data_IF_721938888213
#
_entry.id   IF_721938888213
#
_cell.length_a   1.000
_cell.length_b   1.000
_cell.length_c   1.000
_cell.angle_alpha   90.00
_cell.angle_beta   90.00
_cell.angle_gamma   90.00
#
_symmetry.space_group_name_H-M   'P 1'
#
loop_
_entity.id
_entity.type
_entity.pdbx_description
1 polymer ?
#
# COMPACT_ATOMS: atom_id res chain seq x y z
N UNK A 1 -13.50 -20.14 3.03
CA UNK A 1 -13.05 -18.96 4.20
C UNK A 1 -13.21 -18.15 3.29
N UNK A 2 -12.99 -16.77 3.45
CA UNK A 2 -12.58 -15.41 2.67
C UNK A 2 -12.90 -14.29 3.32
N UNK A 3 -12.85 -13.57 2.24
CA UNK A 3 -12.50 -11.74 2.88
C UNK A 3 -14.41 -11.95 3.27
N UNK A 4 -14.53 -10.93 4.46
CA UNK A 4 -16.00 -10.33 4.85
C UNK A 4 -16.98 -9.24 4.19
N UNK A 5 -15.69 -8.75 3.35
CA UNK A 5 -15.94 -7.35 2.72
C UNK A 5 -15.50 -7.29 1.25
N UNK A 6 -14.98 -8.61 0.60
CA UNK A 6 -14.28 -8.97 -0.44
C UNK A 6 -14.44 -7.73 -1.26
N UNK A 7 -15.98 -7.15 -1.96
CA UNK A 7 -16.04 -6.66 -3.05
C UNK A 7 -15.22 -4.87 -2.55
N UNK A 8 -15.52 -4.57 -1.39
CA UNK A 8 -14.76 -3.22 -0.65
C UNK A 8 -13.20 -2.93 -0.81
N UNK A 9 -12.78 -4.61 0.10
CA UNK A 9 -11.51 -4.69 -0.09
C UNK A 9 -10.67 -4.14 -1.26
N UNK A 10 -11.55 -5.59 -2.63
CA UNK A 10 -10.59 -5.64 -3.79
C UNK A 10 -10.97 -3.48 -4.32
N UNK A 11 -11.85 -3.23 -4.26
CA UNK A 11 -11.88 -1.91 -4.71
C UNK A 11 -10.93 -0.76 -3.79
N UNK A 12 -10.95 -0.62 -2.87
CA UNK A 12 -9.76 -0.36 -2.08
C UNK A 12 -8.67 0.00 -2.18
N UNK A 13 -8.13 -1.82 -1.95
CA UNK A 13 -6.64 -1.91 -2.49
C UNK A 13 -6.73 -1.42 -3.94
N UNK A 14 -7.04 -1.79 -4.60
CA UNK A 14 -6.68 -1.14 -6.77
C UNK A 14 -7.12 0.55 -6.09
N UNK A 15 -7.46 1.31 -5.75
CA UNK A 15 -8.01 2.84 -5.57
C UNK A 15 -6.51 3.19 -4.92
N UNK A 16 -6.08 2.12 -3.94
CA UNK A 16 -4.61 2.46 -3.02
C UNK A 16 -3.27 2.54 -4.12
N UNK A 17 -3.84 1.75 -4.96
CA UNK A 17 -2.24 1.46 -6.12
C UNK A 17 -2.01 2.91 -7.17
N UNK A 18 -3.56 3.50 -7.39
CA UNK A 18 -3.59 4.79 -8.08
C UNK A 18 -2.85 5.44 -7.19
N UNK A 19 -3.34 5.61 -5.89
CA UNK A 19 -2.64 6.39 -4.84
C UNK A 19 -1.09 6.57 -4.79
N UNK A 20 -0.79 5.45 -4.36
CA UNK A 20 0.75 5.33 -4.34
C UNK A 20 1.31 5.80 -5.45
N UNK A 21 0.72 5.18 -6.96
CA UNK A 21 1.53 5.96 -8.28
C UNK A 21 1.26 7.43 -8.17
N UNK A 22 -0.20 7.63 -7.95
CA UNK A 22 -0.16 9.66 -7.98
C UNK A 22 0.73 10.27 -6.75
N UNK A 23 1.62 10.00 -5.66
CA UNK A 23 2.02 9.82 -4.41
C UNK A 23 3.54 9.66 -4.50
N UNK A 24 4.08 8.88 -5.08
CA UNK A 24 5.33 8.23 -5.69
C UNK A 24 5.84 7.66 -4.44
N UNK A 25 4.42 6.57 -4.25
CA UNK A 25 5.50 5.65 -2.84
C UNK A 25 5.76 4.51 -3.52
N UNK A 26 7.11 4.20 -3.80
CA UNK A 26 7.67 3.42 -4.27
C UNK A 26 7.87 1.69 -3.39
N UNK A 27 7.62 2.17 -1.93
CA UNK A 27 8.18 1.18 -0.88
C UNK A 27 6.63 0.08 -0.92
N UNK A 28 5.60 0.05 -1.46
CA UNK A 28 4.51 -0.19 -1.20
C UNK A 28 4.13 -1.73 -1.60
N UNK A 29 4.97 -2.57 -0.67
CA UNK A 29 5.93 -3.86 -0.66
C UNK A 29 4.51 -5.19 0.36
N UNK A 30 4.55 -6.09 -0.15
CA UNK A 30 3.87 -7.37 0.23
C UNK A 30 3.24 -7.06 2.21
N UNK A 31 4.33 -6.61 2.67
CA UNK A 31 4.44 -6.39 4.42
C UNK A 31 3.52 -5.07 4.81
N UNK A 32 3.20 -4.18 3.69
CA UNK A 32 2.44 -2.77 4.39
C UNK A 32 1.17 -3.14 3.84
N UNK A 33 0.57 -4.31 3.52
CA UNK A 33 -1.07 -4.93 4.09
C UNK A 33 -1.33 -5.71 4.95
N UNK A 34 -1.81 -5.45 6.30
CA UNK A 34 -2.37 -6.63 6.46
C UNK A 34 -3.82 -6.39 6.22
N UNK A 35 -4.89 -8.01 6.88
CA UNK A 35 -5.47 -8.11 7.56
C UNK A 35 -6.27 -8.43 9.12
N UNK A 36 -7.06 -8.30 9.18
CA UNK A 36 -7.82 -8.77 10.14
C UNK A 36 -7.94 -10.08 10.63
N UNK A 37 -8.34 -11.25 11.36
CA UNK A 37 -8.51 -12.50 11.51
C UNK A 37 -9.92 -12.60 12.09
N UNK A 38 -11.06 -12.36 11.60
CA UNK A 38 -12.31 -12.69 12.26
C UNK A 38 -12.76 -13.68 13.15
N UNK A 39 -13.49 -13.77 13.92
CA UNK A 39 -14.26 -15.24 14.30
C UNK A 39 -14.78 -16.04 13.05
N UNK A 40 -14.50 -17.48 13.01
CA UNK A 40 -14.94 -18.46 11.93
C UNK A 40 -13.89 -18.96 11.06
N UNK A 41 -12.68 -17.61 11.53
CA UNK A 41 -11.80 -17.57 9.98
C UNK A 41 -11.60 -16.99 8.84
N UNK A 42 -12.91 -15.84 8.87
CA UNK A 42 -12.88 -14.96 7.83
C UNK A 42 -12.16 -13.98 7.80
N UNK A 43 -11.79 -12.82 6.87
CA UNK A 43 -10.67 -11.62 7.29
C UNK A 43 -11.04 -10.88 6.49
N UNK A 44 -10.34 -9.42 6.59
CA UNK A 44 -10.82 -8.13 6.38
C UNK A 44 -9.37 -7.53 6.14
N UNK A 45 -9.82 -6.53 5.29
CA UNK A 45 -8.52 -5.65 4.95
C UNK A 45 -8.11 -4.42 6.19
N UNK A 46 -7.15 -4.15 6.62
CA UNK A 46 -7.26 -3.22 7.50
C UNK A 46 -6.95 -1.85 6.77
N UNK A 47 -7.30 -0.94 7.69
CA UNK A 47 -6.49 0.43 6.99
C UNK A 47 -5.17 0.25 6.54
N UNK A 48 -5.16 1.66 5.36
CA UNK A 48 -3.29 1.29 4.56
C UNK A 48 -2.57 1.98 6.11
N UNK A 49 -1.37 1.98 5.81
CA UNK A 49 -0.32 2.42 6.99
C UNK A 49 1.02 1.99 6.08
N UNK A 50 2.00 2.95 6.98
CA UNK A 50 3.70 2.93 6.47
C UNK A 50 3.59 3.75 4.96
N UNK A 51 2.81 4.79 4.73
CA UNK A 51 3.11 5.56 3.52
C UNK A 51 3.52 7.29 3.38
N UNK A 52 5.00 6.68 3.00
CA UNK A 52 5.60 8.16 2.39
C UNK A 52 5.96 7.88 0.59
N UNK A 53 5.83 9.38 0.77
CA UNK A 53 5.69 9.81 -0.75
C UNK A 53 7.59 10.01 -1.08
N UNK A 54 8.13 9.96 -2.33
CA UNK A 54 9.80 9.94 -2.50
C UNK A 54 9.90 11.79 -3.20
N UNK A 55 8.56 12.14 -3.70
CA UNK A 55 8.97 12.99 -4.05
C UNK A 55 9.51 14.53 -3.29
N UNK A 56 9.63 14.89 -1.85
CA UNK A 56 10.49 15.73 -0.70
C UNK A 56 11.67 14.91 -1.29
N UNK A 57 12.21 13.50 -1.45
CA UNK A 57 14.19 13.56 -1.26
C UNK A 57 14.25 13.75 -3.03
N UNK A 58 13.01 14.01 -4.45
CA UNK A 58 14.00 14.16 -5.01
C UNK A 58 14.79 15.76 -5.96
N UNK A 59 14.79 16.77 -4.65
CA UNK A 59 14.96 17.56 -5.01
C UNK A 59 16.05 18.36 -3.53
N UNK A 60 16.68 17.74 -3.06
CA UNK A 60 17.30 18.07 -1.97
C UNK A 60 18.07 17.08 -1.60
N UNK A 61 19.87 17.07 -1.66
CA UNK A 61 21.09 16.41 -1.66
C UNK A 61 20.82 15.15 -1.11
N UNK A 62 19.98 14.26 -1.41
CA UNK A 62 19.52 12.86 -1.23
C UNK A 62 18.66 12.19 -2.01
N UNK A 63 19.01 10.99 -2.46
CA UNK A 63 19.24 9.66 -2.61
C UNK A 63 18.67 9.70 -4.79
N UNK A 64 19.42 8.87 -5.25
CA UNK A 64 19.65 9.63 -7.18
C UNK A 64 18.73 8.54 -7.48
N UNK A 65 17.69 8.65 -8.22
CA UNK A 65 16.83 8.50 -8.91
C UNK A 65 16.59 6.74 -9.25
N UNK A 66 17.46 6.54 -9.42
CA UNK A 66 18.22 5.03 -9.34
C UNK A 66 17.88 3.83 -8.44
N UNK A 67 17.90 4.65 -7.27
CA UNK A 67 17.34 4.06 -5.65
C UNK A 67 15.48 3.75 -5.70
N UNK A 68 14.94 4.65 -6.35
CA UNK A 68 13.77 4.47 -6.34
C UNK A 68 13.14 2.92 -7.56
N UNK A 69 13.53 1.92 -7.02
CA UNK A 69 12.98 0.99 -7.71
C UNK A 69 11.92 0.32 -6.84
N UNK A 70 10.58 0.33 -7.91
CA UNK A 70 9.72 -0.57 -7.36
C UNK A 70 10.10 -1.71 -7.20
N UNK A 71 9.79 -2.74 -5.64
CA UNK A 71 9.86 -4.00 -5.51
C UNK A 71 8.86 -4.66 -6.48
#
# INVERSE_FOLDING_TARGET
MGSSEALKDRYDFMKFQVFQWLIGATDGHAKNFSVFIQAGGSYRLTPFYDIISAFPVLGGAGIHISDLKLA
#
